data_IF_388122185085
#
_entry.id   IF_388122185085
#
_cell.length_a   1.000
_cell.length_b   1.000
_cell.length_c   1.000
_cell.angle_alpha   90.00
_cell.angle_beta   90.00
_cell.angle_gamma   90.00
#
_symmetry.space_group_name_H-M   'P 1'
#
loop_
_entity.id
_entity.type
_entity.pdbx_description
1 polymer ?
#
# COMPACT_ATOMS: atom_id res chain seq x y z
N UNK A 1 -9.84 -14.73 12.98
CA UNK A 1 -9.71 -13.18 12.67
C UNK A 1 -10.86 -12.27 12.95
N UNK A 2 -11.02 -11.00 13.88
CA UNK A 2 -12.38 -10.30 13.96
C UNK A 2 -11.84 -9.11 13.04
N UNK A 3 -12.89 -8.67 12.80
CA UNK A 3 -13.13 -7.51 11.81
C UNK A 3 -12.56 -6.37 11.50
N UNK A 4 -11.58 -6.50 10.38
CA UNK A 4 -10.84 -5.18 9.74
C UNK A 4 -11.14 -4.82 8.42
N UNK A 5 -11.41 -3.27 8.16
CA UNK A 5 -11.83 -2.97 6.78
C UNK A 5 -10.97 -3.10 5.87
N UNK A 6 -11.12 -3.61 4.51
CA UNK A 6 -10.60 -3.55 3.60
C UNK A 6 -11.39 -2.44 2.41
N UNK A 7 -10.32 -1.79 1.71
CA UNK A 7 -10.54 -1.06 0.35
C UNK A 7 -9.85 -0.56 -0.23
N UNK A 8 -10.11 -0.77 -1.69
CA UNK A 8 -9.07 -0.82 -2.74
C UNK A 8 -9.74 1.07 -3.16
N UNK A 9 -8.20 1.22 -3.70
CA UNK A 9 -8.20 2.80 -4.13
C UNK A 9 -7.57 2.69 -5.02
N UNK A 10 -7.91 3.33 -6.39
CA UNK A 10 -6.95 3.17 -7.98
C UNK A 10 -6.31 4.46 -7.38
N UNK A 11 -5.87 5.25 -6.73
CA UNK A 11 -4.72 6.50 -6.13
C UNK A 11 -3.62 5.84 -6.60
N UNK A 12 -2.31 6.38 -7.28
CA UNK A 12 -1.20 6.36 -7.66
C UNK A 12 -0.27 7.30 -8.27
N UNK A 13 -1.07 8.47 -8.21
CA UNK A 13 -0.02 9.87 -7.75
C UNK A 13 0.10 10.09 -6.23
N UNK A 14 1.09 10.92 -6.25
CA UNK A 14 1.02 11.71 -4.73
C UNK A 14 0.11 12.34 -4.44
N UNK A 15 -0.14 13.33 -4.98
CA UNK A 15 -1.57 13.89 -4.62
C UNK A 15 -2.91 13.29 -4.48
N UNK A 16 -2.92 12.05 -5.18
CA UNK A 16 -4.32 11.28 -4.91
C UNK A 16 -4.10 10.35 -3.83
N UNK A 17 -3.02 9.95 -3.88
CA UNK A 17 -2.15 8.63 -2.45
C UNK A 17 -2.62 9.51 -0.97
N UNK A 18 -1.98 11.31 -1.04
CA UNK A 18 -1.97 12.16 0.27
C UNK A 18 -3.90 12.59 0.52
N UNK A 19 -4.44 12.73 -0.54
CA UNK A 19 -5.76 12.86 -0.01
C UNK A 19 -6.65 11.59 0.33
N UNK A 20 -6.25 10.44 -0.50
CA UNK A 20 -7.16 9.30 0.06
C UNK A 20 -6.58 8.73 1.61
N UNK A 21 -5.50 8.92 2.09
CA UNK A 21 -5.12 8.79 3.39
C UNK A 21 -5.38 9.98 3.97
N UNK A 22 -5.44 11.36 4.14
CA UNK A 22 -5.96 12.14 5.07
C UNK A 22 -7.69 11.77 5.33
N UNK A 23 -8.60 11.31 3.93
CA UNK A 23 -10.15 10.93 4.03
C UNK A 23 -10.23 9.68 5.43
N UNK A 24 -8.97 8.79 4.63
CA UNK A 24 -9.11 8.08 5.66
C UNK A 24 -8.83 7.92 7.24
N UNK A 25 -7.82 8.84 7.35
CA UNK A 25 -7.84 9.62 8.46
C UNK A 25 -8.73 9.87 9.60
N UNK A 26 -9.73 10.09 8.71
CA UNK A 26 -11.27 10.75 9.15
C UNK A 26 -12.05 9.64 10.06
N UNK A 27 -11.82 8.44 9.39
CA UNK A 27 -12.67 7.03 9.56
C UNK A 27 -11.94 6.83 10.66
N UNK A 28 -13.12 5.63 11.87
CA UNK A 28 -12.73 5.43 13.20
C UNK A 28 -11.69 4.26 12.25
N UNK A 29 -10.96 4.17 13.18
CA UNK A 29 -9.94 3.22 12.93
C UNK A 29 -8.58 2.88 14.39
N UNK A 30 -8.35 1.72 14.02
CA UNK A 30 -7.58 1.80 14.90
C UNK A 30 -5.84 1.75 14.84
N UNK A 31 -5.40 1.09 13.66
CA UNK A 31 -4.21 1.39 12.70
C UNK A 31 -5.10 1.75 10.76
N UNK A 32 -4.14 2.49 10.51
CA UNK A 32 -4.15 2.78 9.01
C UNK A 32 -3.07 1.77 7.94
N UNK A 33 -3.13 0.78 7.45
CA UNK A 33 -2.21 0.12 6.40
C UNK A 33 -2.81 0.36 5.22
N UNK A 34 -1.86 1.00 4.38
CA UNK A 34 -1.60 1.12 2.97
C UNK A 34 -0.46 0.20 2.37
N UNK A 35 -1.42 -0.83 1.53
CA UNK A 35 -0.89 -1.63 0.46
C UNK A 35 -0.52 -0.84 -0.29
N UNK A 36 0.72 -0.44 -0.46
CA UNK A 36 0.90 0.10 -2.39
C UNK A 36 1.87 -0.36 -3.55
N UNK A 37 1.22 -0.09 -4.57
CA UNK A 37 2.43 -0.87 -5.84
C UNK A 37 2.47 0.38 -6.75
N UNK A 38 3.83 0.67 -6.70
CA UNK A 38 3.98 1.91 -7.49
C UNK A 38 3.81 1.37 -9.26
N UNK A 39 3.52 2.45 -10.18
CA UNK A 39 3.42 2.43 -11.28
C UNK A 39 4.15 3.12 -12.39
N UNK A 40 5.12 2.38 -12.79
CA UNK A 40 6.08 2.18 -14.01
C UNK A 40 7.34 2.29 -13.19
N UNK A 41 8.07 2.42 -13.65
CA UNK A 41 9.73 2.89 -12.90
C UNK A 41 10.20 4.69 -13.41
N UNK A 42 9.85 4.92 -14.22
CA UNK A 42 9.92 6.08 -14.65
C UNK A 42 9.41 6.97 -13.54
N UNK A 43 8.16 6.67 -13.53
CA UNK A 43 7.08 7.90 -12.64
C UNK A 43 7.74 7.27 -11.57
N UNK A 44 8.53 6.24 -10.66
CA UNK A 44 8.92 5.97 -8.99
C UNK A 44 9.25 6.92 -9.22
N UNK A 45 10.97 6.83 -10.07
CA UNK A 45 12.09 7.91 -9.99
C UNK A 45 11.80 8.81 -9.56
N UNK A 46 11.42 9.42 -10.82
CA UNK A 46 10.75 11.13 -10.58
C UNK A 46 10.35 11.50 -9.32
N UNK A 47 9.29 11.01 -9.18
CA UNK A 47 8.65 11.13 -7.77
C UNK A 47 8.71 10.52 -6.26
N UNK A 48 9.84 10.23 -6.26
CA UNK A 48 10.35 9.76 -5.47
C UNK A 48 10.18 9.76 -4.01
N UNK A 49 10.61 11.07 -3.54
CA UNK A 49 10.01 12.22 -2.20
C UNK A 49 8.68 12.52 -2.43
N UNK A 50 8.06 12.57 -3.36
CA UNK A 50 6.87 13.00 -3.33
C UNK A 50 5.87 11.88 -2.86
N UNK A 51 6.08 10.64 -3.20
CA UNK A 51 5.30 9.54 -2.64
C UNK A 51 5.78 8.89 -1.27
N UNK A 52 7.11 9.36 -1.02
CA UNK A 52 7.45 9.24 0.34
C UNK A 52 6.54 9.71 1.41
N UNK A 53 6.85 11.10 1.11
CA UNK A 53 5.99 12.35 1.88
C UNK A 53 4.98 11.76 2.11
N UNK A 54 3.55 11.66 1.01
CA UNK A 54 2.34 10.95 0.89
C UNK A 54 2.36 9.79 1.86
N UNK A 55 2.93 9.12 1.45
CA UNK A 55 2.70 7.42 2.07
C UNK A 55 3.04 7.50 2.91
N UNK A 56 3.87 8.64 4.01
CA UNK A 56 4.00 8.22 5.29
C UNK A 56 3.50 8.97 6.39
N UNK A 57 2.46 9.29 5.64
CA UNK A 57 1.19 10.04 6.90
C UNK A 57 0.31 8.68 7.19
N UNK A 58 0.37 7.64 6.86
CA UNK A 58 -0.10 6.16 7.30
C UNK A 58 0.64 5.49 8.41
N UNK A 59 0.05 4.22 9.25
CA UNK A 59 0.67 4.25 10.65
C UNK A 59 1.75 2.72 9.64
N UNK A 60 1.24 2.34 9.16
CA UNK A 60 1.76 0.75 8.32
C UNK A 60 1.74 1.12 6.85
N UNK A 61 3.18 0.67 6.35
CA UNK A 61 3.01 0.87 4.93
C UNK A 61 3.90 -0.17 4.56
N UNK A 62 3.47 -1.09 3.17
CA UNK A 62 3.90 -2.62 2.94
C UNK A 62 3.88 -2.50 1.44
N UNK A 63 4.95 -2.09 0.72
CA UNK A 63 5.06 -2.02 -0.80
C UNK A 63 5.32 -3.14 -1.47
N UNK A 64 4.66 -3.27 -2.79
CA UNK A 64 4.35 -4.21 -3.53
C UNK A 64 5.91 -4.12 -4.76
N UNK A 65 6.34 -4.62 -5.53
CA UNK A 65 6.97 -4.73 -6.55
C UNK A 65 6.55 -3.83 -7.74
N UNK A 66 6.73 -3.20 -8.07
CA UNK A 66 6.38 -1.95 -9.04
C UNK A 66 5.80 -2.91 -10.56
N UNK A 67 4.56 -1.81 -10.37
CA UNK A 67 3.63 -2.50 -11.90
C UNK A 67 4.43 -2.07 -13.24
N UNK A 68 5.41 -2.70 -14.12
CA UNK A 68 6.16 -2.00 -14.76
C UNK A 68 5.15 -1.13 -16.10
N UNK A 69 4.00 -1.87 -16.28
CA UNK A 69 3.17 -1.75 -17.25
C UNK A 69 3.88 -2.63 -18.58
N UNK A 70 4.60 -1.67 -19.07
CA UNK A 70 5.12 -2.13 -20.67
C UNK A 70 6.63 -1.34 -20.78
N UNK A 71 6.92 -0.85 -19.31
CA UNK A 71 8.33 -0.39 -20.02
C UNK A 71 8.96 -1.02 -19.18
N UNK A 72 10.99 -1.19 -19.58
CA UNK A 72 11.30 -1.65 -18.78
C UNK A 72 12.54 -1.14 -17.75
N UNK A 73 13.26 -1.50 -16.95
CA UNK A 73 13.72 -1.18 -15.52
C UNK A 73 14.95 -0.82 -16.27
N UNK A 74 15.34 0.40 -17.17
CA UNK A 74 16.77 0.89 -17.59
C UNK A 74 17.31 1.79 -16.51
N UNK A 75 16.70 1.99 -15.44
CA UNK A 75 16.79 2.87 -14.09
C UNK A 75 17.53 2.19 -13.31
N UNK A 76 17.13 0.82 -12.82
CA UNK A 76 17.53 0.34 -12.13
C UNK A 76 16.94 0.08 -10.72
N UNK A 77 15.81 0.51 -10.85
CA UNK A 77 14.90 1.74 -9.35
C UNK A 77 13.89 0.04 -9.31
N UNK A 78 13.17 0.33 -7.68
CA UNK A 78 12.58 -0.84 -7.18
C UNK A 78 12.18 -0.02 -5.73
N UNK A 79 10.77 -0.91 -5.45
CA UNK A 79 10.51 0.14 -4.01
C UNK A 79 11.24 -0.26 -3.47
N UNK A 80 12.28 -0.85 -3.00
CA UNK A 80 12.53 -0.95 -1.68
C UNK A 80 13.78 0.58 -1.77
N UNK A 81 14.23 1.34 -2.89
CA UNK A 81 14.23 2.77 -2.88
C UNK A 81 13.42 3.23 -2.49
N UNK A 82 12.15 3.25 -2.81
CA UNK A 82 11.63 3.94 -2.14
C UNK A 82 11.19 3.54 -0.63
N UNK A 83 11.47 2.45 -0.03
CA UNK A 83 11.49 2.28 1.51
C UNK A 83 12.51 3.13 1.85
N UNK A 84 13.75 3.05 1.37
CA UNK A 84 14.52 4.13 1.77
C UNK A 84 14.75 5.01 2.43
N UNK A 85 13.95 5.83 1.14
CA UNK A 85 13.60 7.01 1.14
C UNK A 85 12.40 7.37 2.54
N UNK A 86 11.39 6.37 2.36
CA UNK A 86 10.25 6.55 3.77
C UNK A 86 11.24 6.68 5.05
N UNK A 87 12.28 5.86 5.18
CA UNK A 87 12.72 5.14 6.83
C UNK A 87 13.42 6.43 7.14
N UNK A 88 13.74 7.22 6.26
CA UNK A 88 14.69 8.86 6.38
C UNK A 88 13.36 9.42 7.24
N UNK A 89 12.03 9.03 7.10
CA UNK A 89 11.26 9.78 7.93
C UNK A 89 10.33 9.12 9.15
N UNK A 90 11.13 7.98 9.75
CA UNK A 90 10.89 7.43 10.39
C UNK A 90 9.53 6.86 10.18
N UNK A 91 9.08 5.68 9.21
CA UNK A 91 7.77 5.13 9.10
C UNK A 91 8.25 3.83 8.75
N UNK A 92 7.02 2.85 9.87
CA UNK A 92 6.80 2.15 9.67
C UNK A 92 6.22 1.34 8.11
N UNK A 93 7.54 0.81 7.36
CA UNK A 93 7.54 0.78 6.07
C UNK A 93 7.73 -0.77 5.93
N UNK A 94 7.39 -1.47 4.81
CA UNK A 94 7.86 -2.98 4.56
C UNK A 94 8.07 -2.98 3.01
N UNK A 95 9.24 -3.27 2.12
CA UNK A 95 9.02 -3.79 1.23
C UNK A 95 8.57 -5.74 0.76
N UNK A 96 7.92 -5.67 0.49
CA UNK A 96 7.40 -7.14 0.30
C UNK A 96 7.12 -7.74 -1.34
N UNK A 97 7.82 -7.91 -2.13
CA UNK A 97 7.76 -7.80 -3.43
C UNK A 97 6.38 -9.17 -4.17
N UNK A 98 6.19 -10.17 -3.59
CA UNK A 98 5.20 -10.85 -3.98
C UNK A 98 4.07 -10.97 -2.94
N UNK A 99 2.51 -10.73 -3.89
CA UNK A 99 1.11 -10.35 -3.34
C UNK A 99 1.09 -11.88 -2.21
N UNK A 100 1.24 -13.04 -2.53
CA UNK A 100 1.05 -13.82 -1.73
C UNK A 100 1.89 -13.88 -0.35
N UNK A 101 3.32 -13.38 -0.23
CA UNK A 101 3.54 -13.06 0.99
C UNK A 101 3.14 -11.78 1.72
N UNK A 102 2.38 -10.71 0.51
CA UNK A 102 2.40 -9.43 1.55
C UNK A 102 1.18 -9.89 2.27
N UNK A 103 -0.10 -11.49 1.67
CA UNK A 103 -0.95 -11.87 2.18
C UNK A 103 -0.92 -12.37 3.57
N UNK A 104 0.36 -13.02 3.47
CA UNK A 104 0.65 -13.58 4.83
C UNK A 104 0.94 -13.09 5.94
N UNK A 105 1.83 -12.06 5.80
CA UNK A 105 2.43 -10.93 6.57
C UNK A 105 1.02 -9.82 7.03
N UNK A 106 0.16 -9.32 6.18
CA UNK A 106 -0.99 -8.98 6.91
C UNK A 106 -2.18 -9.93 7.35
N UNK A 107 -2.12 -11.06 7.73
CA UNK A 107 -2.58 -11.92 8.25
C UNK A 107 -2.24 -11.75 9.54
N UNK A 108 -1.09 -11.65 10.02
CA UNK A 108 -0.26 -11.77 10.67
C UNK A 108 -0.12 -10.27 11.79
N UNK A 109 -0.29 -9.57 11.18
CA UNK A 109 -0.51 -8.31 11.67
C UNK A 109 -1.53 -7.18 11.73
N UNK A 110 -2.69 -7.65 10.62
CA UNK A 110 -3.60 -6.51 10.81
C UNK A 110 -4.58 -7.16 12.08
N UNK A 111 -5.10 -6.11 12.63
CA UNK A 111 -6.17 -6.38 13.21
C UNK A 111 -7.61 -5.73 13.78
N UNK A 112 -8.08 -6.47 14.47
CA UNK A 112 -9.39 -5.85 14.70
C UNK A 112 -9.75 -3.95 14.75
N UNK A 113 -10.65 -3.75 14.05
CA UNK A 113 -10.46 -2.31 13.91
C UNK A 113 -9.50 -1.41 13.52
N UNK A 114 -8.95 -2.45 12.42
CA UNK A 114 -7.77 -1.84 11.51
C UNK A 114 -8.48 -1.41 9.74
N UNK A 115 -7.99 -0.45 9.12
CA UNK A 115 -8.19 -0.31 8.01
C UNK A 115 -7.09 -0.35 7.21
N UNK A 116 -7.20 -1.02 5.98
CA UNK A 116 -6.50 -1.61 5.34
C UNK A 116 -6.66 -1.16 3.61
N UNK A 117 -5.58 -0.08 3.26
CA UNK A 117 -5.77 0.53 1.87
C UNK A 117 -4.85 -0.73 0.80
N UNK A 118 -5.68 -1.26 -0.15
CA UNK A 118 -4.40 -1.61 -1.02
C UNK A 118 -4.56 -0.63 -2.26
N UNK A 119 -3.46 0.40 -2.93
CA UNK A 119 -3.54 1.05 -3.45
C UNK A 119 -3.04 1.05 -4.69
N UNK A 120 -3.19 1.73 -5.88
CA UNK A 120 -2.37 1.41 -6.96
C UNK A 120 -3.15 0.95 -8.33
N UNK A 121 -2.55 1.97 -9.70
CA UNK A 121 -3.30 1.66 -10.49
C UNK A 121 -3.05 0.13 -11.76
N UNK A 122 -2.63 -0.85 -10.96
CA UNK A 122 -2.14 -1.97 -11.61
C UNK A 122 -3.03 -3.06 -10.89
N UNK A 123 -2.25 -4.51 -10.15
CA UNK A 123 -3.24 -5.97 -9.68
C UNK A 123 -3.26 -5.52 -8.70
N UNK A 124 -2.75 -4.95 -7.88
CA UNK A 124 -2.97 -4.94 -6.25
C UNK A 124 -4.06 -4.94 -5.67
N UNK A 125 -5.32 -4.80 -5.99
CA UNK A 125 -6.44 -5.29 -5.77
C UNK A 125 -6.26 -6.64 -5.42
N UNK A 126 -5.55 -7.39 -6.20
CA UNK A 126 -6.02 -8.43 -5.90
C UNK A 126 -5.87 -9.49 -4.39
N UNK A 127 -4.84 -8.63 -3.71
CA UNK A 127 -4.35 -8.81 -2.41
C UNK A 127 -5.70 -8.64 -1.27
N UNK A 128 -6.43 -7.62 -1.95
CA UNK A 128 -7.72 -7.69 -1.27
C UNK A 128 -8.51 -8.65 -1.17
N UNK A 129 -8.92 -9.22 -2.54
CA UNK A 129 -9.77 -9.86 -3.00
C UNK A 129 -9.55 -11.45 -2.59
N UNK A 130 -8.45 -11.83 -2.38
CA UNK A 130 -7.47 -12.99 -1.87
C UNK A 130 -8.01 -12.84 -0.05
N UNK A 131 -7.67 -11.76 0.03
CA UNK A 131 -7.94 -11.42 2.10
C UNK A 131 -9.67 -11.67 2.39
N UNK A 132 -10.11 -11.34 1.49
CA UNK A 132 -11.72 -11.50 1.58
C UNK A 132 -12.32 -12.93 1.94
N UNK A 133 -11.12 -13.78 1.15
CA UNK A 133 -12.00 -15.07 1.03
C UNK A 133 -11.39 -16.17 2.42
N UNK A 134 -10.69 -15.23 2.84
CA UNK A 134 -9.96 -16.16 4.46
C UNK A 134 -10.79 -16.25 5.37
N UNK A 135 -11.36 -17.17 6.13
CA UNK A 135 -12.41 -17.26 7.10
C UNK A 135 -12.05 -16.41 8.07
N UNK A 136 -12.91 -15.50 8.78
CA UNK A 136 -13.54 -14.32 9.56
C UNK A 136 -13.05 -12.90 9.24
N UNK A 137 -12.98 -13.14 8.04
CA UNK A 137 -12.33 -11.24 7.18
C UNK A 137 -13.85 -10.53 7.47
N UNK A 138 -14.03 -9.34 7.71
CA UNK A 138 -14.79 -9.00 7.26
C UNK A 138 -14.79 -7.53 6.38
N UNK A 139 -15.42 -7.39 5.28
CA UNK A 139 -14.76 -6.44 4.57
C UNK A 139 -15.60 -5.62 4.34
N UNK A 140 -15.83 -4.50 4.45
CA UNK A 140 -16.59 -3.24 3.78
C UNK A 140 -15.89 -2.48 2.39
N UNK A 141 -16.54 -2.71 1.14
CA UNK A 141 -16.00 -1.60 0.17
C UNK A 141 -16.00 -0.26 0.31
N UNK A 142 -15.69 0.60 0.02
CA UNK A 142 -15.78 2.25 0.37
C UNK A 142 -16.13 2.64 -1.26
#
# INVERSE_FOLDING_TARGET
MNGFTIIDDYAHHPQEIAATIEAAKKYPHRKLWIVFQPRTYSRTAALLDDFAGALSQADEIVLADIYAAREKNTIGISSDDLRKHMLEQNTNVYYIPKFEDIEDFLLQHVEEGDVLITMGAGDIYKVGDDLLKQPGAIVEEA
#
